data_IF_559863731847
#
_entry.id   IF_559863731847
#
_cell.length_a   1.000
_cell.length_b   1.000
_cell.length_c   1.000
_cell.angle_alpha   90.00
_cell.angle_beta   90.00
_cell.angle_gamma   90.00
#
_symmetry.space_group_name_H-M   'P 1'
#
loop_
_entity.id
_entity.type
_entity.pdbx_description
1 polymer ?
#
# COMPACT_ATOMS: atom_id res chain seq x y z
N UNK A 1 7.58 -11.57 -2.49
CA UNK A 1 8.47 -10.42 -3.08
C UNK A 1 8.96 -9.66 -2.17
N UNK A 2 10.44 -8.84 -2.59
CA UNK A 2 11.39 -7.99 -1.37
C UNK A 2 11.39 -7.38 -2.01
N UNK A 3 11.50 -5.98 -0.96
CA UNK A 3 12.11 -4.57 -1.07
C UNK A 3 13.21 -4.52 -1.09
N UNK A 4 13.71 -3.30 -2.07
CA UNK A 4 15.18 -2.86 -2.03
C UNK A 4 15.39 -2.64 -0.74
N UNK A 5 14.82 -1.69 -0.01
CA UNK A 5 14.83 -1.37 1.44
C UNK A 5 13.98 -1.86 2.77
N UNK A 6 14.77 -2.23 3.68
CA UNK A 6 13.48 -3.04 4.84
C UNK A 6 13.06 -1.98 5.34
N UNK A 7 11.80 -2.44 6.02
CA UNK A 7 10.71 -1.73 6.65
C UNK A 7 10.93 -2.65 8.05
N UNK A 8 11.49 -1.41 9.06
CA UNK A 8 11.89 -2.11 10.38
C UNK A 8 13.02 -3.30 10.22
N UNK A 9 12.73 -4.61 10.15
CA UNK A 9 13.50 -5.64 10.33
C UNK A 9 13.27 -6.58 9.15
N UNK A 10 12.11 -5.94 8.39
CA UNK A 10 11.61 -7.43 7.35
C UNK A 10 11.79 -6.54 6.03
N UNK A 11 12.12 -7.54 4.71
CA UNK A 11 12.71 -7.00 3.49
C UNK A 11 11.21 -7.73 2.76
N UNK A 12 10.50 -8.71 3.23
CA UNK A 12 9.15 -9.35 2.27
C UNK A 12 8.12 -8.55 2.53
N UNK A 13 7.70 -8.43 1.35
CA UNK A 13 6.61 -7.25 1.13
C UNK A 13 5.44 -8.08 2.18
N UNK A 14 4.95 -8.92 1.99
CA UNK A 14 4.10 -10.36 2.50
C UNK A 14 4.18 -10.68 4.27
N UNK A 15 5.34 -10.13 4.69
CA UNK A 15 5.57 -9.97 5.93
C UNK A 15 5.53 -8.91 7.09
N UNK A 16 5.56 -7.42 5.64
CA UNK A 16 5.14 -6.49 6.50
C UNK A 16 3.91 -6.28 7.89
N UNK A 17 4.18 -6.22 8.67
CA UNK A 17 3.13 -6.04 9.65
C UNK A 17 2.89 -4.61 10.34
N UNK A 18 2.37 -4.22 10.87
CA UNK A 18 2.29 -2.56 12.13
C UNK A 18 3.62 -2.86 12.34
N UNK A 19 3.77 -3.99 13.61
CA UNK A 19 4.96 -3.70 14.68
C UNK A 19 6.56 -3.35 13.51
N UNK A 20 6.91 -3.37 12.51
CA UNK A 20 7.97 -3.45 11.30
C UNK A 20 7.52 -1.72 11.22
N UNK A 21 6.51 -1.15 11.35
CA UNK A 21 6.36 0.27 10.88
C UNK A 21 6.23 0.83 11.99
N UNK A 22 5.97 0.43 13.35
CA UNK A 22 6.28 1.46 14.44
C UNK A 22 8.00 1.25 14.77
N UNK A 23 8.88 -0.15 14.50
CA UNK A 23 9.97 0.12 14.63
C UNK A 23 10.85 0.62 13.55
N UNK A 24 10.20 0.90 12.44
CA UNK A 24 10.67 1.62 11.38
C UNK A 24 10.72 3.27 11.54
N UNK A 25 9.41 3.63 12.06
CA UNK A 25 9.48 4.76 12.78
C UNK A 25 10.16 5.53 14.07
N UNK A 26 10.07 4.81 15.01
CA UNK A 26 11.08 4.82 16.12
C UNK A 26 12.15 5.26 15.69
N UNK A 27 12.65 4.07 14.93
CA UNK A 27 14.35 4.22 14.29
C UNK A 27 14.71 5.44 13.23
N UNK A 28 13.51 6.23 13.29
CA UNK A 28 13.48 7.21 12.30
C UNK A 28 13.14 8.58 12.83
N UNK A 29 12.72 8.83 14.35
CA UNK A 29 12.40 9.52 15.10
C UNK A 29 11.04 10.68 14.78
N UNK A 30 10.53 9.26 13.98
CA UNK A 30 9.21 9.61 13.39
C UNK A 30 8.05 8.96 14.99
N UNK A 31 7.14 9.91 14.90
CA UNK A 31 5.72 9.23 15.54
C UNK A 31 5.33 8.54 14.68
N UNK A 32 4.68 7.03 15.91
CA UNK A 32 5.04 5.77 15.13
C UNK A 32 3.22 5.83 15.35
N UNK A 33 2.29 6.76 15.67
CA UNK A 33 1.08 6.22 15.77
C UNK A 33 0.08 7.31 14.25
N UNK A 34 1.23 8.35 14.08
CA UNK A 34 1.06 9.46 13.05
C UNK A 34 1.45 8.15 11.59
N UNK A 35 2.56 7.79 11.88
CA UNK A 35 3.25 6.82 10.52
C UNK A 35 2.35 5.71 10.00
N UNK A 36 2.17 5.06 11.18
CA UNK A 36 0.86 4.10 10.85
C UNK A 36 -0.66 4.71 10.45
N UNK A 37 -0.97 5.49 11.06
CA UNK A 37 -1.99 6.27 10.41
C UNK A 37 -1.95 7.08 8.79
N UNK A 38 -1.02 7.11 8.50
CA UNK A 38 -0.52 7.73 7.15
C UNK A 38 -0.43 6.75 6.34
N UNK A 39 0.46 5.45 6.53
CA UNK A 39 0.45 4.39 5.67
C UNK A 39 -1.18 3.85 5.51
N UNK A 40 -1.91 4.01 6.35
CA UNK A 40 -3.63 3.46 6.17
C UNK A 40 -4.14 4.36 5.60
N UNK A 41 -4.20 5.66 5.68
CA UNK A 41 -4.22 6.90 4.54
C UNK A 41 -4.21 6.65 3.21
N UNK A 42 -2.71 6.31 3.11
CA UNK A 42 -1.86 6.09 1.59
C UNK A 42 -2.62 5.18 1.20
N UNK A 43 -2.75 3.27 1.74
CA UNK A 43 -3.15 2.54 1.47
C UNK A 43 -4.72 2.62 0.72
N UNK A 44 -5.53 3.32 1.89
CA UNK A 44 -7.11 3.49 1.08
C UNK A 44 -7.57 4.57 0.24
N UNK A 45 -6.40 5.38 -0.19
CA UNK A 45 -6.61 6.12 -1.60
C UNK A 45 -6.30 5.53 -2.84
N UNK A 46 -5.41 4.26 -2.66
CA UNK A 46 -4.69 3.73 -4.11
C UNK A 46 -5.46 2.69 -4.35
N UNK A 47 -6.93 2.32 -4.36
CA UNK A 47 -7.74 1.92 -5.02
C UNK A 47 -8.48 2.30 -6.45
N UNK A 48 -8.96 4.13 -5.56
CA UNK A 48 -9.54 4.96 -6.22
C UNK A 48 -8.32 5.81 -7.07
N UNK A 49 -7.64 6.00 -7.32
CA UNK A 49 -6.39 6.85 -8.03
C UNK A 49 -5.96 5.72 -9.06
N UNK A 50 -6.09 4.45 -9.02
CA UNK A 50 -5.56 3.26 -9.57
C UNK A 50 -7.28 3.31 -11.15
N UNK A 51 -8.52 3.93 -10.14
CA UNK A 51 -9.64 4.05 -10.80
C UNK A 51 -10.18 5.29 -11.88
N UNK A 52 -9.49 6.12 -11.13
CA UNK A 52 -9.61 8.21 -11.82
C UNK A 52 -8.26 7.60 -12.94
N UNK A 53 -6.96 6.83 -12.87
CA UNK A 53 -6.17 7.03 -13.50
C UNK A 53 -6.80 5.82 -15.17
N UNK A 54 -6.89 5.17 -14.55
CA UNK A 54 -7.98 3.92 -16.03
C UNK A 54 -8.90 4.61 -16.27
N UNK A 55 -9.92 5.45 -16.17
CA UNK A 55 -10.66 6.18 -16.50
C UNK A 55 -10.18 7.27 -17.52
N UNK A 56 -9.21 7.93 -17.26
CA UNK A 56 -8.24 8.81 -18.05
C UNK A 56 -8.39 8.66 -19.67
N UNK A 57 -8.61 9.00 -20.81
CA UNK A 57 -8.85 8.84 -22.12
C UNK A 57 -7.32 8.29 -22.39
N UNK A 58 -6.39 8.87 -22.11
CA UNK A 58 -4.99 8.30 -22.48
C UNK A 58 -5.42 7.10 -22.10
N UNK A 59 -5.63 6.40 -21.07
CA UNK A 59 -5.70 5.05 -20.69
C UNK A 59 -6.84 4.49 -21.44
N UNK A 60 -8.11 4.74 -21.34
CA UNK A 60 -9.18 3.97 -21.47
C UNK A 60 -8.98 3.98 -23.23
N UNK A 61 -8.73 5.22 -23.77
CA UNK A 61 -8.37 4.87 -25.39
C UNK A 61 -7.33 3.45 -25.77
N UNK A 62 -6.80 2.98 -24.90
CA UNK A 62 -6.27 1.65 -25.18
C UNK A 62 -7.31 0.36 -25.51
N UNK A 63 -8.20 0.32 -25.09
CA UNK A 63 -9.31 -0.97 -25.31
C UNK A 63 -8.88 -1.72 -24.21
N UNK A 64 -8.57 -1.95 -23.63
CA UNK A 64 -8.04 -3.14 -22.54
C UNK A 64 -8.64 -2.88 -21.32
N UNK A 65 -9.20 -4.55 -21.22
CA UNK A 65 -9.33 -4.38 -19.57
C UNK A 65 -8.62 -4.55 -18.35
N UNK A 66 -7.13 -4.37 -18.70
CA UNK A 66 -6.43 -4.58 -18.04
C UNK A 66 -6.30 -3.35 -16.91
N UNK A 67 -6.69 -1.73 -16.61
CA UNK A 67 -6.52 -0.70 -16.03
C UNK A 67 -7.80 -1.24 -15.14
N UNK A 68 -8.84 -2.02 -15.17
CA UNK A 68 -9.93 -2.38 -14.46
C UNK A 68 -9.41 -3.20 -13.48
N UNK A 69 -8.66 -4.70 -14.16
CA UNK A 69 -8.33 -5.50 -13.43
C UNK A 69 -7.31 -5.76 -12.82
N UNK A 70 -6.45 -3.88 -12.78
CA UNK A 70 -5.39 -3.89 -12.26
C UNK A 70 -5.46 -2.89 -10.66
N UNK A 71 -6.74 -2.45 -11.11
CA UNK A 71 -7.70 -1.62 -10.02
C UNK A 71 -8.24 -2.52 -8.67
N UNK A 72 -8.59 -4.10 -9.15
CA UNK A 72 -9.37 -4.95 -8.64
C UNK A 72 -8.36 -5.71 -7.68
N UNK A 73 -7.19 -6.08 -8.22
CA UNK A 73 -5.85 -6.69 -7.97
C UNK A 73 -5.63 -5.21 -6.67
N UNK A 74 -5.07 -4.38 -7.07
CA UNK A 74 -4.83 -3.41 -6.14
C UNK A 74 -5.85 -3.21 -4.82
N UNK A 75 -7.24 -2.79 -4.81
CA UNK A 75 -7.71 -3.05 -4.12
C UNK A 75 -8.15 -4.33 -2.76
N UNK A 76 -7.78 -5.73 -3.49
CA UNK A 76 -7.68 -6.83 -2.59
C UNK A 76 -6.28 -7.02 -1.90
N UNK A 77 -5.23 -6.02 -2.48
CA UNK A 77 -3.67 -6.21 -1.96
C UNK A 77 -3.72 -5.11 -0.78
N UNK A 78 -4.49 -3.92 -1.26
CA UNK A 78 -4.57 -2.73 -0.41
C UNK A 78 -5.30 -3.02 1.64
N UNK A 79 -6.43 -4.19 0.86
CA UNK A 79 -7.01 -4.62 2.36
C UNK A 79 -6.40 -5.33 3.09
N UNK A 80 -5.12 -6.72 2.51
CA UNK A 80 -4.80 -7.33 3.22
C UNK A 80 -3.32 -6.74 3.57
N UNK A 81 -3.21 -5.48 2.81
CA UNK A 81 -1.80 -4.54 3.87
C UNK A 81 -2.65 -4.10 5.08
N UNK A 82 -3.87 -3.69 4.47
CA UNK A 82 -4.37 -2.77 6.13
C UNK A 82 -5.07 -3.70 7.07
N UNK A 83 -4.98 -4.81 7.21
CA UNK A 83 -5.32 -5.99 8.30
C UNK A 83 -4.04 -6.33 8.73
N UNK A 84 -2.74 -6.29 8.01
CA UNK A 84 -1.56 -6.92 8.30
C UNK A 84 -1.18 -5.36 9.27
N UNK A 85 -1.54 -4.24 8.91
CA UNK A 85 -1.30 -2.91 9.83
C UNK A 85 -1.83 -2.81 10.77
N UNK A 86 -2.98 -2.93 11.10
CA UNK A 86 -3.67 -3.30 12.65
C UNK A 86 -3.36 -3.98 13.60
N UNK A 87 -2.62 -5.46 12.43
CA UNK A 87 -2.22 -6.43 13.65
C UNK A 87 -1.46 -6.36 13.59
N UNK A 88 -0.96 -5.84 15.31
CA UNK A 88 0.53 -5.61 15.42
C UNK A 88 0.61 -6.51 16.56
#
# INVERSE_FOLDING_TARGET
>A
MRLAMKVGSEYRIEAITGRHWTAFAVANGLDPKRTIARVDELAGRLPEAFREVGGSAAVAGIGSDLPERLADRVLQHTKRCREALANA
#
